data_IF_525882632798
#
_entry.id   IF_525882632798
#
_cell.length_a   1.000
_cell.length_b   1.000
_cell.length_c   1.000
_cell.angle_alpha   90.00
_cell.angle_beta   90.00
_cell.angle_gamma   90.00
#
_symmetry.space_group_name_H-M   'P 1'
#
loop_
_entity.id
_entity.type
_entity.pdbx_description
1 polymer ?
#
# COMPACT_ATOMS: atom_id res chain seq x y z
N UNK A 1 -1.36 12.18 44.50
CA UNK A 1 -2.82 11.93 45.06
C UNK A 1 -3.79 12.86 44.52
N UNK A 2 -3.03 14.16 44.29
CA UNK A 2 -3.33 15.51 43.64
C UNK A 2 -4.37 15.08 42.47
N UNK A 3 -3.86 14.50 41.26
CA UNK A 3 -4.58 14.68 39.83
C UNK A 3 -6.05 13.73 39.92
N UNK A 4 -5.77 12.45 41.07
CA UNK A 4 -6.76 11.57 40.96
C UNK A 4 -7.95 12.50 41.74
N UNK A 5 -8.11 13.20 42.51
CA UNK A 5 -9.14 14.42 43.25
C UNK A 5 -9.63 15.45 42.31
N UNK A 6 -8.91 16.00 41.34
CA UNK A 6 -9.06 17.00 40.02
C UNK A 6 -9.97 16.31 38.99
N UNK A 7 -9.48 15.20 38.82
CA UNK A 7 -10.46 13.83 38.11
C UNK A 7 -11.14 13.52 38.35
N UNK A 8 -12.05 13.55 39.63
CA UNK A 8 -13.16 13.06 40.28
C UNK A 8 -14.33 14.42 40.43
N UNK A 9 -13.35 15.59 40.59
CA UNK A 9 -14.01 16.63 41.20
C UNK A 9 -15.02 17.45 39.68
N UNK A 10 -14.02 17.18 38.62
CA UNK A 10 -14.06 17.26 36.88
C UNK A 10 -15.03 16.20 36.23
N UNK A 11 -14.74 14.70 37.06
CA UNK A 11 -16.17 13.88 36.27
C UNK A 11 -15.58 13.15 35.03
N UNK A 12 -14.11 13.42 34.76
CA UNK A 12 -13.56 13.20 34.37
C UNK A 12 -12.23 12.38 34.47
N UNK A 13 -11.37 11.20 33.37
CA UNK A 13 -11.02 10.05 33.81
C UNK A 13 -9.59 10.20 33.72
N UNK A 14 -8.61 9.80 34.56
CA UNK A 14 -7.07 10.50 34.24
C UNK A 14 -6.59 8.88 33.54
N UNK A 15 -6.20 9.53 32.45
CA UNK A 15 -5.41 8.86 31.53
C UNK A 15 -3.91 8.27 31.21
N UNK A 16 -3.29 7.31 31.72
CA UNK A 16 -1.68 7.24 31.48
C UNK A 16 -1.24 7.00 30.14
N UNK A 17 -0.44 8.61 29.84
CA UNK A 17 -0.48 8.46 28.16
C UNK A 17 1.43 7.98 28.17
N UNK A 18 1.56 8.20 29.07
CA UNK A 18 3.36 7.78 29.22
C UNK A 18 3.64 7.15 30.19
N UNK A 19 3.45 5.42 30.10
CA UNK A 19 4.13 4.81 31.17
C UNK A 19 5.57 4.49 31.68
N UNK A 20 6.05 4.54 30.39
CA UNK A 20 8.09 4.62 30.38
C UNK A 20 8.46 5.90 30.98
N UNK A 21 7.84 7.01 30.99
CA UNK A 21 8.50 7.85 31.58
C UNK A 21 8.67 8.47 33.03
N UNK A 22 9.59 9.01 33.60
CA UNK A 22 10.00 9.27 35.24
C UNK A 22 9.82 10.32 35.00
N UNK A 23 8.94 11.03 35.71
CA UNK A 23 8.15 10.49 36.38
C UNK A 23 6.41 10.14 35.11
N UNK A 24 5.81 9.27 35.29
CA UNK A 24 4.71 8.92 34.66
C UNK A 24 4.17 9.90 34.47
N UNK A 25 3.72 10.44 33.19
CA UNK A 25 2.89 11.23 32.52
C UNK A 25 1.23 10.90 32.54
N UNK A 26 0.50 11.37 33.15
CA UNK A 26 -0.63 11.32 33.31
C UNK A 26 -1.42 12.35 32.98
N UNK A 27 -2.72 12.16 32.27
CA UNK A 27 -3.51 13.23 31.68
C UNK A 27 -4.73 13.27 32.20
N UNK A 28 -5.82 14.28 32.47
CA UNK A 28 -7.25 14.09 32.66
C UNK A 28 -7.58 14.48 31.89
N UNK A 29 -8.58 13.39 31.09
CA UNK A 29 -9.46 13.38 29.75
C UNK A 29 -10.58 12.48 29.61
N UNK A 30 -11.62 12.98 29.15
CA UNK A 30 -12.53 11.74 28.90
C UNK A 30 -12.30 10.79 27.94
N UNK A 31 -12.29 9.45 28.56
CA UNK A 31 -11.53 8.69 27.75
C UNK A 31 -12.50 8.43 26.47
N UNK A 32 -13.75 8.21 26.71
CA UNK A 32 -14.47 8.21 25.73
C UNK A 32 -14.03 8.71 24.22
N UNK A 33 -14.22 10.16 24.58
CA UNK A 33 -13.99 11.20 23.61
C UNK A 33 -12.76 10.90 23.22
N UNK A 34 -11.54 10.39 23.75
CA UNK A 34 -10.08 10.54 23.45
C UNK A 34 -10.13 8.90 22.77
N UNK A 35 -10.73 7.97 23.11
CA UNK A 35 -10.67 7.06 22.26
C UNK A 35 -11.31 7.25 20.64
N UNK A 36 -12.55 7.63 20.85
CA UNK A 36 -12.67 7.95 19.26
C UNK A 36 -11.96 9.21 18.55
N UNK A 37 -11.47 10.25 19.12
CA UNK A 37 -10.47 11.18 18.55
C UNK A 37 -9.34 10.07 18.10
N UNK A 38 -8.49 9.14 19.07
CA UNK A 38 -7.36 8.52 18.53
C UNK A 38 -7.95 7.60 17.18
N UNK A 39 -8.87 6.99 17.23
CA UNK A 39 -9.41 5.77 15.90
C UNK A 39 -9.96 6.65 14.96
N UNK A 40 -10.43 8.06 15.06
CA UNK A 40 -10.15 8.61 13.85
C UNK A 40 -9.03 9.08 13.35
N UNK A 41 -8.03 9.64 14.20
CA UNK A 41 -6.44 10.17 13.62
C UNK A 41 -6.20 8.65 13.13
N UNK A 42 -6.47 7.65 13.48
CA UNK A 42 -5.68 6.27 12.69
C UNK A 42 -6.16 6.02 11.81
N UNK A 43 -7.85 5.80 11.72
CA UNK A 43 -8.66 6.22 10.40
C UNK A 43 -7.73 6.98 9.01
N UNK A 44 -8.02 8.08 9.50
CA UNK A 44 -7.61 9.05 8.88
C UNK A 44 -5.45 8.89 8.09
N UNK A 45 -5.15 8.31 8.52
CA UNK A 45 -3.89 8.24 8.28
C UNK A 45 -3.52 7.41 7.52
N UNK A 46 -4.15 5.70 8.40
CA UNK A 46 -4.04 4.34 7.35
C UNK A 46 -5.08 5.26 5.52
N UNK A 47 -5.93 6.13 5.39
CA UNK A 47 -6.60 6.51 4.88
C UNK A 47 -5.82 7.24 4.05
N UNK A 48 -4.65 8.16 4.00
CA UNK A 48 -3.31 9.37 4.18
C UNK A 48 -2.50 8.05 3.35
N UNK A 49 -2.71 6.86 3.72
CA UNK A 49 -1.35 5.84 2.95
C UNK A 49 -2.12 4.78 1.78
N UNK A 50 -1.94 5.58 0.87
CA UNK A 50 -2.24 5.09 -1.04
C UNK A 50 -1.54 3.54 -0.87
N UNK A 51 -2.40 2.37 -0.56
CA UNK A 51 -2.12 1.17 -0.84
C UNK A 51 -1.29 0.94 -2.31
N UNK A 52 0.11 0.42 -2.33
CA UNK A 52 0.21 0.30 -3.76
C UNK A 52 0.08 -0.92 -4.02
N UNK A 53 -0.88 -1.72 -4.87
CA UNK A 53 -1.55 -2.44 -5.45
C UNK A 53 -0.27 -3.17 -6.78
N UNK A 54 0.08 -4.49 -6.71
CA UNK A 54 0.36 -5.09 -7.75
C UNK A 54 -0.23 -5.40 -8.67
N UNK A 55 -0.35 -4.88 -10.08
CA UNK A 55 -1.04 -5.32 -11.41
C UNK A 55 -0.13 -6.02 -12.03
N UNK A 56 -0.36 -7.05 -12.30
CA UNK A 56 -0.15 -8.48 -13.64
C UNK A 56 -1.12 -8.17 -14.41
N UNK A 57 0.18 -8.27 -15.50
CA UNK A 57 0.07 -8.44 -17.10
C UNK A 57 0.30 -9.75 -17.34
N UNK A 58 -0.84 -10.31 -18.48
CA UNK A 58 -0.24 -11.50 -19.05
C UNK A 58 0.80 -11.35 -20.61
N UNK A 59 1.60 -11.79 -20.83
CA UNK A 59 1.70 -11.49 -22.03
C UNK A 59 2.16 -13.13 -22.67
N UNK A 60 2.10 -13.22 -24.32
CA UNK A 60 2.24 -14.58 -25.27
C UNK A 60 3.67 -14.48 -25.96
N UNK A 61 4.53 -15.30 -26.21
CA UNK A 61 5.62 -15.54 -26.39
C UNK A 61 5.68 -15.26 -27.52
N UNK A 62 4.33 -15.11 -28.44
CA UNK A 62 4.53 -14.98 -30.13
C UNK A 62 3.52 -14.06 -30.70
N UNK A 63 2.90 -12.85 -29.14
CA UNK A 63 1.91 -11.78 -29.36
C UNK A 63 2.69 -10.65 -30.38
N UNK A 64 1.98 -10.35 -31.31
CA UNK A 64 1.88 -9.22 -32.34
C UNK A 64 2.77 -7.92 -31.94
N UNK A 65 3.08 -6.92 -32.65
CA UNK A 65 3.69 -6.10 -32.21
C UNK A 65 2.52 -5.08 -31.91
N UNK A 66 1.64 -5.21 -32.41
CA UNK A 66 0.34 -4.26 -31.68
C UNK A 66 -0.15 -4.85 -30.23
N UNK A 67 -0.42 -6.05 -30.21
CA UNK A 67 -0.80 -6.45 -29.14
C UNK A 67 -0.10 -6.10 -27.92
N UNK A 68 1.57 -6.37 -27.95
CA UNK A 68 2.36 -5.87 -27.14
C UNK A 68 2.50 -4.30 -26.63
N UNK A 69 1.90 -3.41 -27.78
CA UNK A 69 1.50 -2.04 -27.64
C UNK A 69 0.53 -1.67 -26.63
N UNK A 70 -0.49 -2.75 -26.88
CA UNK A 70 -1.29 -2.43 -25.76
C UNK A 70 -1.47 -2.58 -24.53
N UNK A 71 -0.69 -4.04 -24.07
CA UNK A 71 -0.39 -4.40 -22.70
C UNK A 71 0.61 -3.26 -22.30
N UNK A 72 1.76 -3.02 -22.72
CA UNK A 72 2.43 -1.69 -22.84
C UNK A 72 2.05 -0.65 -22.26
N UNK A 73 0.77 0.18 -23.03
CA UNK A 73 0.06 1.26 -22.66
C UNK A 73 -0.61 0.56 -21.64
N UNK A 74 -1.38 -0.52 -21.04
CA UNK A 74 -1.79 -1.09 -20.17
C UNK A 74 -0.99 -0.52 -18.37
N UNK A 75 -0.26 -1.21 -19.50
CA UNK A 75 1.06 -1.44 -18.08
C UNK A 75 1.53 0.05 -17.41
N UNK A 76 1.84 0.92 -18.69
CA UNK A 76 2.13 2.11 -18.50
C UNK A 76 1.15 3.21 -17.36
N UNK A 77 -0.22 3.08 -17.71
CA UNK A 77 -1.45 3.04 -16.92
C UNK A 77 -1.58 2.64 -15.45
N UNK A 78 -1.01 2.17 -15.45
CA UNK A 78 -1.09 1.32 -13.88
C UNK A 78 0.35 2.22 -12.93
N UNK A 79 1.56 2.04 -14.02
CA UNK A 79 2.60 2.87 -13.29
C UNK A 79 2.14 4.16 -12.83
N UNK A 80 1.61 5.19 -13.97
CA UNK A 80 1.05 6.59 -13.52
C UNK A 80 0.18 7.00 -12.91
N UNK A 81 -1.31 5.50 -12.35
CA UNK A 81 -1.47 5.66 -11.47
C UNK A 81 -0.68 5.44 -10.14
N UNK A 82 0.14 4.75 -10.07
CA UNK A 82 1.18 4.68 -9.00
C UNK A 82 1.48 3.05 -8.26
N UNK A 83 0.67 2.13 -8.96
CA UNK A 83 0.49 0.44 -8.74
C UNK A 83 1.93 -0.02 -9.35
N UNK A 84 2.22 -1.34 -8.96
CA UNK A 84 3.40 -2.07 -9.19
C UNK A 84 2.50 -2.62 -10.29
N UNK A 85 3.77 -2.75 -11.65
CA UNK A 85 3.24 -3.83 -12.23
C UNK A 85 4.17 -5.11 -12.34
N UNK A 86 4.01 -5.99 -12.42
CA UNK A 86 4.43 -7.79 -13.11
C UNK A 86 3.80 -8.04 -14.21
N UNK A 87 5.13 -7.89 -15.04
CA UNK A 87 5.08 -8.76 -16.31
C UNK A 87 5.15 -9.91 -15.91
N UNK A 88 4.02 -10.96 -16.79
CA UNK A 88 4.44 -12.45 -16.66
C UNK A 88 3.94 -12.89 -18.27
N UNK A 89 5.30 -13.91 -18.89
CA UNK A 89 4.69 -14.62 -20.04
C UNK A 89 4.05 -15.75 -19.88
N UNK A 90 3.20 -15.96 -20.47
CA UNK A 90 2.33 -17.55 -20.29
C UNK A 90 3.44 -18.16 -21.63
N UNK A 91 3.69 -19.43 -21.69
CA UNK A 91 4.07 -20.36 -22.53
C UNK A 91 2.83 -21.53 -22.31
N UNK A 92 2.39 -21.59 -23.72
CA UNK A 92 1.32 -22.36 -23.93
C UNK A 92 2.26 -24.24 -24.88
N UNK A 93 2.14 -25.36 -23.81
CA UNK A 93 2.49 -26.61 -24.59
C UNK A 93 3.82 -26.58 -24.39
N UNK A 94 3.88 -26.84 -26.01
CA UNK A 94 5.48 -27.40 -27.05
C UNK A 94 6.02 -25.35 -26.74
N UNK A 95 5.73 -24.32 -26.72
CA UNK A 95 6.46 -23.28 -26.61
C UNK A 95 7.63 -23.06 -25.45
N UNK A 96 7.27 -23.74 -24.18
CA UNK A 96 8.53 -23.53 -23.37
C UNK A 96 9.66 -24.35 -23.08
N UNK A 97 9.67 -24.98 -24.78
CA UNK A 97 11.25 -25.72 -25.04
C UNK A 97 12.13 -24.12 -25.73
N UNK A 98 11.04 -23.12 -25.87
CA UNK A 98 11.61 -21.73 -26.39
C UNK A 98 11.59 -20.96 -25.63
N UNK A 99 11.88 -20.70 -24.51
CA UNK A 99 12.36 -19.40 -23.42
C UNK A 99 13.06 -17.88 -24.20
N UNK A 100 13.44 -18.19 -25.29
CA UNK A 100 13.99 -16.80 -25.78
C UNK A 100 13.17 -16.17 -26.48
N UNK A 101 11.71 -16.49 -27.02
CA UNK A 101 10.66 -15.89 -27.13
C UNK A 101 10.58 -15.08 -26.22
N UNK A 102 9.98 -15.28 -24.89
CA UNK A 102 9.55 -15.38 -23.48
C UNK A 102 10.76 -13.55 -23.05
N UNK A 103 11.73 -13.99 -23.30
CA UNK A 103 13.03 -12.92 -22.82
C UNK A 103 12.94 -12.12 -23.40
N UNK A 104 12.96 -12.34 -24.87
CA UNK A 104 13.07 -11.23 -26.25
C UNK A 104 11.40 -10.20 -26.34
N UNK A 105 10.63 -10.85 -25.64
CA UNK A 105 8.92 -9.73 -25.51
C UNK A 105 9.13 -9.51 -24.11
N UNK A 106 10.04 -9.81 -23.36
CA UNK A 106 9.99 -9.40 -21.91
C UNK A 106 10.74 -7.82 -21.93
N UNK A 107 11.79 -8.07 -22.86
CA UNK A 107 13.08 -7.13 -23.10
C UNK A 107 12.50 -5.77 -23.58
N UNK A 108 11.68 -6.36 -24.62
CA UNK A 108 10.95 -4.91 -25.72
C UNK A 108 9.83 -4.50 -24.85
N UNK A 109 9.01 -5.29 -23.78
CA UNK A 109 7.78 -4.34 -23.42
C UNK A 109 8.76 -3.67 -22.07
N UNK A 110 10.09 -4.02 -22.01
CA UNK A 110 10.26 -3.37 -21.01
C UNK A 110 11.32 -1.93 -21.57
N UNK A 111 11.98 -2.43 -22.65
CA UNK A 111 11.72 -1.33 -23.79
C UNK A 111 11.13 -0.29 -23.88
N UNK A 112 10.28 -0.63 -24.31
CA UNK A 112 9.07 0.62 -24.40
C UNK A 112 8.46 0.77 -23.52
N UNK A 113 8.75 0.50 -22.21
CA UNK A 113 7.82 1.21 -21.02
C UNK A 113 8.67 2.30 -20.01
N UNK A 114 10.09 1.89 -20.36
CA UNK A 114 11.29 2.93 -20.54
C UNK A 114 11.23 4.23 -21.17
N UNK A 115 11.02 4.70 -22.32
CA UNK A 115 10.70 5.70 -23.45
C UNK A 115 9.51 6.14 -22.87
#
# INVERSE_FOLDING_TARGET
>A
MEARKRSRDESLDLVEIAPKANPPVVRIVDFKKFKYEEAKKERVAKKKTREVDTKEIWLGPLMSEHDLKIRVDQARSFLTVGDRVKLTVKFNGREITHPEFGYRILEEAVKNLAE
#
